data_IF_978223707170
#
_entry.id   IF_978223707170
#
_cell.length_a   1.000
_cell.length_b   1.000
_cell.length_c   1.000
_cell.angle_alpha   90.00
_cell.angle_beta   90.00
_cell.angle_gamma   90.00
#
_symmetry.space_group_name_H-M   'P 1'
#
loop_
_entity.id
_entity.type
_entity.pdbx_description
1 polymer ?
#
# COMPACT_ATOMS: atom_id res chain seq x y z
N UNK A 1 83.00 26.75 3.67
CA UNK A 1 81.95 26.43 4.98
C UNK A 1 80.39 26.95 4.33
N UNK A 2 80.40 27.71 3.77
CA UNK A 2 78.66 28.64 3.55
C UNK A 2 77.97 27.97 2.21
N UNK A 3 78.80 27.30 1.31
CA UNK A 3 78.15 26.64 0.90
C UNK A 3 77.36 25.45 0.59
N UNK A 4 78.32 24.19 1.89
CA UNK A 4 77.56 23.44 2.38
C UNK A 4 76.73 23.27 3.38
N UNK A 5 75.64 24.13 3.66
CA UNK A 5 75.35 24.80 4.91
C UNK A 5 73.60 25.17 3.50
N UNK A 6 73.79 26.11 3.00
CA UNK A 6 72.74 25.96 1.96
C UNK A 6 72.22 24.56 1.28
N UNK A 7 73.07 23.68 0.35
CA UNK A 7 72.38 22.92 0.20
C UNK A 7 71.85 22.00 1.10
N UNK A 8 71.94 21.59 2.53
CA UNK A 8 70.94 20.89 3.53
C UNK A 8 70.03 21.53 3.87
N UNK A 9 69.83 22.97 3.62
CA UNK A 9 68.95 23.58 3.90
C UNK A 9 67.65 23.93 2.79
N UNK A 10 68.15 23.35 1.72
CA UNK A 10 67.15 23.17 0.66
C UNK A 10 66.37 21.72 0.79
N UNK A 11 67.40 20.77 0.62
CA UNK A 11 67.12 19.01 0.94
C UNK A 11 66.08 19.19 1.80
N UNK A 12 66.66 19.60 3.39
CA UNK A 12 65.62 19.78 4.11
C UNK A 12 63.81 20.12 4.26
N UNK A 13 64.07 21.39 3.43
CA UNK A 13 62.45 22.53 2.46
C UNK A 13 62.06 21.37 1.61
N UNK A 14 62.37 20.37 0.89
CA UNK A 14 62.13 19.94 -0.20
C UNK A 14 61.51 18.57 0.14
N UNK A 15 62.28 17.64 1.20
CA UNK A 15 61.91 16.51 2.28
C UNK A 15 60.20 16.66 2.80
N UNK A 16 60.04 18.15 3.41
CA UNK A 16 59.07 18.66 4.28
C UNK A 16 58.05 18.59 3.72
N UNK A 17 58.19 19.25 2.48
CA UNK A 17 57.51 19.38 1.47
C UNK A 17 56.77 18.55 0.49
N UNK A 18 57.62 17.10 0.53
CA UNK A 18 56.68 16.11 -0.47
C UNK A 18 55.84 15.50 0.79
N UNK A 19 56.56 15.26 2.27
CA UNK A 19 55.90 14.52 3.54
C UNK A 19 54.47 15.70 3.74
N UNK A 20 54.42 16.41 3.85
CA UNK A 20 53.22 17.75 3.55
C UNK A 20 52.25 17.12 2.22
N UNK A 21 52.52 16.48 1.25
CA UNK A 21 51.64 16.32 0.56
C UNK A 21 51.21 15.17 0.02
N UNK A 22 52.41 14.30 0.57
CA UNK A 22 51.81 12.78 0.86
C UNK A 22 50.89 12.74 2.10
N UNK A 23 50.74 13.79 3.35
CA UNK A 23 49.68 13.58 4.46
C UNK A 23 48.63 13.72 4.01
N UNK A 24 48.45 15.38 2.86
CA UNK A 24 47.26 15.83 2.60
C UNK A 24 46.50 14.90 1.73
N UNK A 25 47.45 13.73 0.78
CA UNK A 25 46.54 12.97 -0.48
C UNK A 25 46.24 11.96 0.57
N UNK A 26 46.57 11.58 1.30
CA UNK A 26 46.51 9.97 2.51
C UNK A 26 44.68 10.75 3.19
N UNK A 27 44.89 11.88 3.76
CA UNK A 27 43.74 12.56 4.55
C UNK A 27 42.52 12.68 3.16
N UNK A 28 42.70 13.23 2.34
CA UNK A 28 41.84 13.34 0.59
C UNK A 28 40.93 11.65 0.75
N UNK A 29 41.74 10.77 0.60
CA UNK A 29 42.20 9.19 0.37
C UNK A 29 40.74 8.75 1.29
N UNK A 30 40.66 9.30 2.95
CA UNK A 30 40.10 8.57 3.97
C UNK A 30 38.43 9.10 3.78
N UNK A 31 38.39 10.07 3.19
CA UNK A 31 36.48 11.13 3.32
C UNK A 31 35.79 10.09 1.67
N UNK A 32 36.40 9.12 1.28
CA UNK A 32 35.72 8.05 0.05
C UNK A 32 34.08 8.05 1.28
N UNK A 33 34.20 9.04 1.57
CA UNK A 33 32.19 8.23 2.39
C UNK A 33 31.77 6.93 1.75
N UNK A 34 31.66 6.21 2.04
CA UNK A 34 30.47 4.93 1.93
C UNK A 34 29.57 5.98 1.64
N UNK A 35 28.78 5.61 0.68
CA UNK A 35 27.13 6.22 0.55
C UNK A 35 26.99 4.70 1.53
N UNK A 36 26.54 5.67 2.96
CA UNK A 36 25.77 5.00 3.95
C UNK A 36 24.49 4.47 3.37
N UNK A 37 24.39 2.89 2.82
CA UNK A 37 22.94 3.04 2.60
C UNK A 37 21.80 3.59 3.01
N UNK A 38 20.99 4.14 3.14
CA UNK A 38 20.06 5.14 4.05
C UNK A 38 19.36 3.58 4.46
N UNK A 39 19.25 3.53 5.54
CA UNK A 39 18.40 2.34 6.00
C UNK A 39 17.43 2.51 6.65
N UNK A 40 16.49 3.93 6.15
CA UNK A 40 15.52 4.72 6.45
C UNK A 40 15.48 5.46 4.85
N UNK A 41 13.64 4.90 4.64
CA UNK A 41 13.42 5.88 3.94
C UNK A 41 11.68 6.66 4.16
N UNK A 42 12.13 7.73 3.84
CA UNK A 42 10.66 8.36 4.17
C UNK A 42 10.12 9.02 3.12
N UNK A 43 8.71 8.91 2.85
CA UNK A 43 7.58 8.76 2.14
C UNK A 43 6.82 9.77 2.58
N UNK A 44 6.35 10.59 1.73
CA UNK A 44 5.53 12.43 1.48
C UNK A 44 3.83 11.75 1.35
N UNK A 45 2.82 11.96 1.99
CA UNK A 45 1.44 11.98 1.42
C UNK A 45 1.12 13.37 2.14
N UNK A 46 -0.21 13.60 1.88
CA UNK A 46 -1.02 14.72 2.15
C UNK A 46 -1.95 14.17 3.01
N UNK A 47 -2.64 13.26 3.31
CA UNK A 47 -3.19 12.78 4.73
C UNK A 47 -3.38 11.37 5.68
N UNK A 48 -3.27 11.65 6.46
CA UNK A 48 -3.49 11.27 7.84
C UNK A 48 -4.67 10.21 7.72
N UNK A 49 -4.34 8.75 8.40
CA UNK A 49 -5.45 7.86 8.33
C UNK A 49 -6.18 8.01 9.20
N UNK A 50 -7.66 7.86 9.33
CA UNK A 50 -8.33 8.37 10.06
C UNK A 50 -8.57 7.23 10.97
N UNK A 51 -8.15 5.96 11.03
CA UNK A 51 -7.94 4.94 11.66
C UNK A 51 -6.97 3.53 11.02
N UNK A 52 -6.58 2.82 11.85
CA UNK A 52 -5.75 1.98 11.27
C UNK A 52 -6.14 0.31 11.10
N UNK A 53 -7.27 0.32 11.34
CA UNK A 53 -8.50 -0.70 11.73
C UNK A 53 -8.31 -1.20 9.81
N UNK A 54 -7.78 -2.23 9.46
CA UNK A 54 -8.31 -2.69 8.01
C UNK A 54 -9.56 -2.53 7.57
N UNK A 55 -10.68 -2.87 8.29
CA UNK A 55 -11.91 -3.21 7.54
C UNK A 55 -12.63 -1.91 7.95
N UNK A 56 -12.26 -1.10 8.80
CA UNK A 56 -13.38 0.32 9.31
C UNK A 56 -12.79 1.41 8.33
N UNK A 57 -13.63 1.83 7.68
CA UNK A 57 -13.63 3.32 6.86
C UNK A 57 -12.35 2.80 5.56
N UNK A 58 -13.28 3.58 4.35
CA UNK A 58 -12.14 3.19 3.63
C UNK A 58 -11.48 4.51 3.03
N UNK A 59 -10.16 4.10 3.58
CA UNK A 59 -9.75 5.48 3.00
C UNK A 59 -7.72 5.18 2.40
N UNK A 60 -7.29 5.90 1.88
CA UNK A 60 -6.36 5.88 0.77
C UNK A 60 -5.17 5.88 1.59
N UNK A 61 -4.85 6.71 2.59
CA UNK A 61 -3.57 6.71 3.19
C UNK A 61 -3.53 5.66 4.36
N UNK A 62 -4.41 4.83 4.99
CA UNK A 62 -4.73 3.67 5.54
C UNK A 62 -4.13 2.90 4.88
N UNK A 63 -4.96 3.00 3.32
CA UNK A 63 -3.93 1.27 2.75
C UNK A 63 -2.51 1.70 1.94
N UNK A 64 -1.90 2.54 1.83
CA UNK A 64 -0.38 2.94 2.00
C UNK A 64 -0.24 2.59 3.33
N UNK A 65 -0.04 2.70 4.34
CA UNK A 65 0.61 2.28 5.33
C UNK A 65 0.54 1.11 5.62
N UNK A 66 -1.16 0.18 6.07
CA UNK A 66 -1.46 -1.17 5.91
C UNK A 66 -0.65 -1.93 4.92
N UNK A 67 -0.34 -1.45 3.65
CA UNK A 67 0.20 -2.27 2.70
C UNK A 67 1.75 -2.34 3.12
N UNK A 68 2.15 -1.84 4.25
CA UNK A 68 3.44 -2.17 4.89
C UNK A 68 3.84 -2.88 5.87
N UNK A 69 2.25 -3.28 6.75
CA UNK A 69 2.19 -3.98 7.93
C UNK A 69 1.69 -4.96 7.82
N UNK A 70 0.52 -5.42 6.91
CA UNK A 70 -0.04 -6.12 6.87
C UNK A 70 -0.07 -7.25 5.20
N UNK A 71 -0.64 -8.42 4.95
CA UNK A 71 -0.77 -8.79 3.65
C UNK A 71 -2.59 -9.41 3.75
N UNK A 72 -2.63 -8.78 2.79
CA UNK A 72 -4.04 -9.77 2.00
C UNK A 72 -3.92 -11.10 1.64
N UNK A 73 -5.17 -11.85 2.18
CA UNK A 73 -4.88 -13.50 1.84
C UNK A 73 -4.95 -13.50 0.01
N UNK A 74 -5.51 -12.97 -0.91
CA UNK A 74 -5.25 -12.19 -2.36
C UNK A 74 -5.32 -10.73 -2.55
N UNK A 75 -4.47 -10.98 -3.78
CA UNK A 75 -4.54 -9.15 -4.34
C UNK A 75 -3.96 -9.33 -5.69
N UNK A 76 -4.34 -8.27 -6.55
CA UNK A 76 -3.92 -8.24 -7.72
C UNK A 76 -2.93 -7.59 -7.85
N UNK A 77 -1.48 -8.07 -8.49
CA UNK A 77 -0.15 -8.10 -8.53
C UNK A 77 -0.40 -6.59 -10.10
N UNK A 78 0.95 -6.20 -10.36
CA UNK A 78 1.41 -5.07 -11.18
C UNK A 78 0.76 -5.84 -12.60
N UNK A 79 0.22 -6.78 -13.16
CA UNK A 79 -0.38 -7.22 -14.37
C UNK A 79 -1.54 -7.37 -14.42
N UNK A 80 -2.02 -7.23 -13.30
CA UNK A 80 -3.83 -7.10 -12.75
C UNK A 80 -3.90 -8.66 -12.65
N UNK A 81 -3.47 -9.58 -12.17
CA UNK A 81 -3.26 -10.74 -12.10
C UNK A 81 -3.83 -11.18 -10.83
N UNK A 82 -4.74 -11.96 -10.32
CA UNK A 82 -4.92 -12.57 -9.05
C UNK A 82 -4.36 -13.31 -8.47
N UNK A 83 -3.64 -12.93 -7.60
CA UNK A 83 -2.33 -14.00 -6.73
C UNK A 83 -2.19 -14.18 -5.26
N UNK A 84 -2.11 -15.37 -4.54
CA UNK A 84 -2.19 -15.53 -3.50
C UNK A 84 -0.80 -14.52 -2.43
N UNK A 85 -1.18 -14.15 -1.24
CA UNK A 85 -0.52 -13.46 -0.77
C UNK A 85 -0.41 -13.73 0.67
N UNK A 86 -1.74 -14.01 1.26
CA UNK A 86 -1.56 -14.67 2.46
C UNK A 86 -1.84 -16.33 2.35
N UNK A 87 -2.47 -16.59 1.37
CA UNK A 87 -2.69 -18.05 1.21
C UNK A 87 -1.00 -19.09 0.20
N UNK A 88 -1.07 -19.92 0.10
CA UNK A 88 -0.39 -20.69 -0.37
C UNK A 88 -0.36 -20.90 -1.29
N UNK A 89 -2.06 -21.20 -2.32
CA UNK A 89 -2.27 -21.63 -3.53
C UNK A 89 -3.71 -20.88 -3.39
N UNK A 90 -3.58 -19.84 -4.74
CA UNK A 90 -5.11 -19.50 -5.22
C UNK A 90 -6.27 -20.70 -4.98
N UNK A 91 -7.24 -20.48 -4.90
CA UNK A 91 -8.49 -21.70 -5.12
C UNK A 91 -8.84 -21.12 -6.19
N UNK A 92 -9.07 -22.18 -7.54
CA UNK A 92 -9.68 -22.15 -8.46
C UNK A 92 -10.72 -23.45 -8.81
N UNK A 93 -11.51 -23.30 -9.44
CA UNK A 93 -12.94 -24.39 -10.32
C UNK A 93 -11.43 -25.24 -10.51
N UNK A 94 -10.41 -25.16 -11.62
CA UNK A 94 -9.71 -25.95 -12.41
C UNK A 94 -8.84 -26.97 -11.26
N UNK A 95 -8.45 -26.34 -10.45
CA UNK A 95 -7.32 -26.96 -9.62
C UNK A 95 -7.78 -27.45 -8.55
N UNK A 96 -9.74 -27.66 -8.43
CA UNK A 96 -10.94 -28.10 -6.92
C UNK A 96 -10.38 -27.52 -5.74
N UNK A 97 -9.82 -26.19 -5.98
CA UNK A 97 -9.58 -25.51 -4.53
C UNK A 97 -11.09 -24.71 -4.67
N UNK A 98 -11.35 -24.79 -5.93
CA UNK A 98 -13.60 -24.36 -5.56
C UNK A 98 -14.18 -25.11 -6.31
N UNK A 99 -15.29 -25.30 -5.55
CA UNK A 99 -16.34 -26.16 -5.89
C UNK A 99 -17.76 -25.62 -6.09
N UNK A 100 -18.14 -25.71 -7.16
CA UNK A 100 -19.88 -25.06 -7.19
C UNK A 100 -20.69 -26.18 -6.17
N UNK A 101 -21.71 -25.39 -5.28
CA UNK A 101 -22.30 -26.21 -4.67
C UNK A 101 -24.03 -25.73 -4.49
N UNK A 102 -25.23 -26.75 -4.21
CA UNK A 102 -26.37 -26.29 -4.06
C UNK A 102 -26.71 -25.75 -2.66
N UNK A 103 -27.08 -24.48 -2.65
CA UNK A 103 -27.76 -24.25 -0.73
C UNK A 103 -28.98 -24.90 -0.43
N UNK A 104 -29.13 -24.61 0.61
CA UNK A 104 -30.16 -24.97 1.05
C UNK A 104 -31.49 -24.93 0.56
N UNK A 105 -31.52 -23.47 0.03
CA UNK A 105 -32.76 -22.72 -0.68
C UNK A 105 -32.86 -23.03 -2.25
N UNK A 106 -31.93 -24.13 -2.29
CA UNK A 106 -31.97 -24.95 -3.47
C UNK A 106 -31.31 -23.83 -4.85
N UNK A 107 -30.33 -22.74 -4.45
CA UNK A 107 -29.84 -21.59 -5.58
C UNK A 107 -28.79 -22.74 -5.72
N UNK A 108 -27.85 -21.46 -6.74
CA UNK A 108 -26.11 -21.69 -6.87
C UNK A 108 -25.57 -21.32 -5.63
N UNK A 109 -24.43 -22.05 -5.10
CA UNK A 109 -23.17 -21.57 -4.06
C UNK A 109 -22.15 -21.77 -5.06
N UNK A 110 -21.12 -21.40 -4.17
CA UNK A 110 -19.70 -21.57 -4.27
C UNK A 110 -19.14 -21.91 -3.00
N UNK A 111 -17.91 -23.23 -2.93
CA UNK A 111 -17.34 -23.19 -1.57
C UNK A 111 -15.77 -23.18 -2.25
N UNK A 112 -15.30 -22.29 -1.47
CA UNK A 112 -14.03 -21.80 -2.05
C UNK A 112 -13.10 -21.79 -0.72
N UNK A 113 -12.00 -22.79 -0.89
CA UNK A 113 -10.76 -23.14 0.48
C UNK A 113 -9.38 -22.89 0.24
N UNK A 114 -9.35 -22.42 1.39
CA UNK A 114 -8.48 -21.31 1.68
C UNK A 114 -7.16 -21.95 2.76
N UNK A 115 -6.19 -21.88 2.16
CA UNK A 115 -4.47 -22.50 3.05
C UNK A 115 -3.69 -21.33 3.66
N UNK A 116 -3.73 -21.05 4.45
CA UNK A 116 -2.54 -19.50 5.52
C UNK A 116 -1.21 -20.07 4.95
N UNK A 117 -1.02 -19.35 4.91
CA UNK A 117 1.16 -19.53 5.02
C UNK A 117 1.25 -20.11 6.44
N UNK A 118 1.82 -21.30 6.30
CA UNK A 118 2.02 -22.01 7.54
C UNK A 118 3.13 -21.23 8.95
N UNK A 119 3.76 -20.46 8.08
CA UNK A 119 5.07 -19.67 9.00
C UNK A 119 4.66 -17.93 9.14
N UNK A 120 3.05 -17.62 8.52
CA UNK A 120 2.08 -16.43 9.21
C UNK A 120 2.25 -16.45 10.31
N UNK A 121 2.89 -15.52 11.30
CA UNK A 121 2.55 -15.05 12.78
C UNK A 121 2.03 -13.65 13.01
N UNK A 122 1.53 -12.98 14.04
CA UNK A 122 1.42 -11.41 14.32
C UNK A 122 2.82 -11.01 14.92
N UNK A 123 2.93 -9.65 15.05
CA UNK A 123 4.26 -9.18 15.32
C UNK A 123 4.37 -9.68 16.69
N UNK A 124 3.81 -10.41 17.48
CA UNK A 124 4.10 -10.94 19.07
C UNK A 124 5.01 -12.25 19.04
N UNK A 125 4.56 -12.74 17.92
CA UNK A 125 5.26 -14.17 17.55
C UNK A 125 3.39 -15.34 17.80
N UNK A 126 2.40 -14.86 17.72
CA UNK A 126 1.14 -15.74 17.86
C UNK A 126 0.82 -16.34 16.16
N UNK A 127 0.59 -17.38 15.96
CA UNK A 127 0.45 -17.83 14.75
C UNK A 127 -1.02 -16.93 14.16
N UNK A 128 -0.75 -16.40 13.39
CA UNK A 128 -1.97 -16.33 12.22
C UNK A 128 -2.69 -17.86 11.64
N UNK A 129 -4.38 -18.12 12.42
CA UNK A 129 -4.67 -19.17 12.39
C UNK A 129 -6.14 -18.76 11.60
N UNK A 130 -7.45 -20.00 11.34
CA UNK A 130 -8.51 -19.62 11.18
C UNK A 130 -9.42 -19.48 12.69
N UNK A 131 -8.47 -19.24 13.60
CA UNK A 131 -9.46 -18.56 14.42
C UNK A 131 -9.59 -16.95 14.25
N UNK A 132 -8.72 -16.06 13.80
CA UNK A 132 -8.46 -15.02 13.09
C UNK A 132 -9.58 -14.70 12.01
N UNK A 133 -9.80 -15.55 10.80
CA UNK A 133 -10.73 -15.60 10.40
C UNK A 133 -11.97 -15.37 10.18
N UNK A 134 -12.04 -16.64 11.25
CA UNK A 134 -13.65 -16.75 11.85
C UNK A 134 -14.31 -15.39 12.56
N UNK A 135 -12.99 -15.08 13.64
CA UNK A 135 -12.81 -13.57 14.40
C UNK A 135 -13.53 -12.32 13.37
N UNK A 136 -12.39 -12.55 12.17
CA UNK A 136 -12.86 -11.16 11.35
C UNK A 136 -14.14 -11.56 10.46
N UNK A 137 -14.63 -12.60 9.95
CA UNK A 137 -16.11 -12.60 9.65
C UNK A 137 -17.14 -12.40 10.72
N UNK A 138 -17.39 -12.53 11.83
CA UNK A 138 -18.16 -12.49 12.74
C UNK A 138 -18.21 -10.62 13.01
N UNK A 139 -17.13 -10.20 13.22
CA UNK A 139 -16.91 -8.65 13.07
C UNK A 139 -17.10 -7.71 11.80
N UNK A 140 -17.12 -8.46 10.65
CA UNK A 140 -17.31 -7.97 9.28
C UNK A 140 -18.53 -7.99 9.13
N UNK A 141 -19.63 -8.83 9.72
CA UNK A 141 -21.57 -8.74 9.65
C UNK A 141 -21.54 -8.50 10.53
N UNK A 142 -21.03 -8.06 11.46
CA UNK A 142 -22.13 -7.13 13.01
C UNK A 142 -22.43 -5.83 11.93
N UNK A 143 -23.91 -5.46 11.85
CA UNK A 143 -24.22 -4.46 11.54
C UNK A 143 -23.90 -3.27 12.10
N UNK A 144 -23.51 -3.35 13.96
CA UNK A 144 -22.43 -1.64 14.37
C UNK A 144 -21.39 -1.45 14.19
N UNK A 145 -20.30 -2.66 14.26
CA UNK A 145 -19.34 -2.59 13.66
C UNK A 145 -18.53 -1.40 12.87
N UNK A 146 -19.37 -0.69 11.51
CA UNK A 146 -18.80 0.13 11.40
C UNK A 146 -17.83 -0.23 9.94
N UNK A 147 -17.91 -1.69 9.70
CA UNK A 147 -17.29 -2.56 8.72
C UNK A 147 -17.53 -1.57 6.96
N UNK A 148 -16.20 -0.91 6.50
CA UNK A 148 -16.61 -0.46 5.29
C UNK A 148 -17.40 -1.32 4.06
N UNK A 149 -16.76 -2.67 3.76
CA UNK A 149 -17.53 -3.66 3.00
C UNK A 149 -18.02 -4.71 3.81
N UNK A 150 -19.21 -4.18 4.38
CA UNK A 150 -20.03 -5.21 5.03
C UNK A 150 -20.85 -6.33 4.16
N UNK A 151 -20.43 -5.74 2.61
CA UNK A 151 -20.88 -6.91 1.35
C UNK A 151 -20.48 -8.36 1.26
N UNK A 152 -19.07 -8.05 1.47
CA UNK A 152 -18.08 -9.54 1.42
C UNK A 152 -18.58 -10.29 2.41
N UNK A 153 -18.51 -9.82 3.35
CA UNK A 153 -18.95 -10.62 4.60
C UNK A 153 -20.22 -11.18 4.80
N UNK A 154 -21.12 -10.83 4.33
CA UNK A 154 -22.78 -11.10 4.11
C UNK A 154 -22.93 -12.42 2.57
N UNK A 155 -22.00 -12.45 1.96
CA UNK A 155 -22.37 -13.16 1.10
C UNK A 155 -21.66 -14.43 1.55
N UNK A 156 -20.81 -14.36 2.82
CA UNK A 156 -19.65 -15.36 2.84
C UNK A 156 -20.88 -16.32 3.89
N UNK A 157 -21.93 -17.13 3.22
CA UNK A 157 -22.93 -17.98 4.70
C UNK A 157 -22.46 -18.35 5.65
N UNK A 158 -21.27 -19.85 5.47
CA UNK A 158 -20.81 -20.37 6.62
C UNK A 158 -19.47 -20.36 6.10
N UNK A 159 -18.48 -20.51 7.09
CA UNK A 159 -16.61 -20.73 6.93
C UNK A 159 -16.82 -22.35 7.85
N UNK A 160 -15.99 -23.00 7.03
CA UNK A 160 -15.79 -24.30 7.98
C UNK A 160 -14.16 -24.65 7.63
N UNK A 161 -13.94 -25.07 8.87
CA UNK A 161 -12.70 -25.06 9.54
C UNK A 161 -12.17 -26.44 9.44
N UNK A 162 -10.94 -27.03 8.53
CA UNK A 162 -10.23 -27.99 8.53
C UNK A 162 -9.60 -28.52 9.74
N UNK A 163 -8.38 -27.22 9.85
CA UNK A 163 -7.27 -27.39 10.94
C UNK A 163 -7.12 -25.65 11.09
N UNK A 164 -5.94 -25.43 11.49
CA UNK A 164 -5.65 -24.13 12.15
C UNK A 164 -5.05 -23.57 10.37
N UNK A 165 -4.90 -23.51 9.74
CA UNK A 165 -4.30 -23.19 8.57
C UNK A 165 -5.39 -23.04 7.40
N UNK A 166 -6.24 -24.03 7.45
CA UNK A 166 -7.29 -24.65 5.99
C UNK A 166 -8.85 -24.30 5.95
N UNK A 167 -9.05 -23.53 5.84
CA UNK A 167 -10.83 -23.05 5.90
C UNK A 167 -11.52 -23.28 4.43
N UNK A 168 -13.12 -23.24 4.15
CA UNK A 168 -14.14 -22.84 3.24
C UNK A 168 -14.46 -22.02 3.35
N UNK A 169 -15.11 -20.84 2.98
CA UNK A 169 -16.00 -19.95 2.49
C UNK A 169 -16.96 -20.58 1.22
N UNK A 170 -18.21 -20.48 2.23
CA UNK A 170 -19.31 -20.76 1.39
C UNK A 170 -20.19 -19.23 1.05
N UNK A 171 -20.05 -19.61 -0.16
CA UNK A 171 -20.90 -18.06 -0.77
C UNK A 171 -21.94 -17.84 -1.35
N UNK A 172 -22.70 -16.86 -1.23
CA UNK A 172 -24.15 -17.06 -1.54
C UNK A 172 -24.60 -17.15 -3.16
N UNK A 173 -23.50 -16.95 -3.86
CA UNK A 173 -23.69 -16.91 -5.51
C UNK A 173 -22.25 -17.40 -6.44
N UNK A 174 -22.11 -17.34 -7.07
CA UNK A 174 -21.35 -17.52 -8.35
C UNK A 174 -20.96 -16.43 -8.78
N UNK A 175 -19.78 -15.63 -8.86
CA UNK A 175 -19.15 -14.47 -9.31
C UNK A 175 -18.04 -14.79 -10.38
N UNK A 176 -17.50 -13.51 -10.97
CA UNK A 176 -16.52 -14.14 -11.83
C UNK A 176 -15.22 -13.99 -10.70
N UNK A 177 -14.93 -12.83 -9.76
CA UNK A 177 -14.28 -12.71 -8.61
C UNK A 177 -14.56 -13.68 -7.29
N UNK A 178 -14.86 -14.47 -7.76
CA UNK A 178 -15.59 -16.24 -6.62
C UNK A 178 -14.50 -15.68 -5.38
N UNK A 179 -13.28 -16.30 -5.89
CA UNK A 179 -12.11 -16.36 -5.36
C UNK A 179 -11.27 -15.07 -4.93
N UNK A 180 -11.50 -14.22 -5.08
CA UNK A 180 -10.90 -12.47 -4.85
C UNK A 180 -11.17 -12.08 -3.41
N UNK A 181 -10.72 -12.46 -2.27
CA UNK A 181 -11.17 -11.58 -0.74
C UNK A 181 -9.97 -11.07 -0.25
N UNK A 182 -9.93 -10.15 -1.38
CA UNK A 182 -8.69 -8.34 -1.25
C UNK A 182 -8.72 -8.15 -0.10
N UNK A 183 -10.46 -7.32 0.65
CA UNK A 183 -10.58 -7.11 1.33
C UNK A 183 -10.82 -7.12 2.63
N UNK A 184 -11.10 -8.40 2.87
CA UNK A 184 -10.99 -9.45 3.89
C UNK A 184 -9.88 -9.52 5.04
N UNK A 185 -9.58 -8.68 5.69
CA UNK A 185 -8.66 -7.94 6.20
C UNK A 185 -8.69 -8.68 7.34
N UNK A 186 -7.69 -9.67 7.62
CA UNK A 186 -7.40 -10.56 9.37
C UNK A 186 -7.63 -9.40 10.03
N UNK A 187 -8.46 -10.06 11.20
CA UNK A 187 -7.97 -9.28 12.92
C UNK A 187 -7.61 -10.46 13.87
N UNK A 188 -6.75 -9.61 14.38
CA UNK A 188 -6.03 -10.57 15.53
C UNK A 188 -7.02 -10.83 16.76
N UNK A 189 -7.57 -12.11 16.69
CA UNK A 189 -8.77 -12.95 17.68
C UNK A 189 -8.04 -12.89 18.92
N UNK A 190 -6.48 -13.39 19.15
CA UNK A 190 -6.35 -13.21 20.67
C UNK A 190 -6.32 -11.79 21.14
N UNK A 191 -6.27 -10.46 20.54
CA UNK A 191 -6.02 -9.62 21.01
C UNK A 191 -7.26 -8.30 20.48
N UNK A 192 -8.28 -8.82 19.73
CA UNK A 192 -9.63 -7.63 19.76
C UNK A 192 -10.29 -8.01 20.13
N UNK A 193 -10.66 -9.46 20.00
CA UNK A 193 -11.97 -10.49 20.50
C UNK A 193 -12.28 -9.87 21.83
N UNK A 194 -11.56 -10.09 22.80
CA UNK A 194 -12.34 -9.47 24.08
C UNK A 194 -12.77 -7.58 24.20
N UNK A 195 -12.21 -7.08 23.09
CA UNK A 195 -12.44 -5.47 22.84
C UNK A 195 -13.83 -5.35 22.35
N UNK A 196 -13.98 -6.38 21.09
CA UNK A 196 -15.09 -6.40 20.55
C UNK A 196 -16.85 -6.97 21.26
N UNK A 197 -15.80 -7.88 21.68
CA UNK A 197 -17.46 -8.77 22.79
C UNK A 197 -17.68 -7.76 24.14
N UNK A 198 -16.71 -7.08 24.41
CA UNK A 198 -17.40 -5.98 25.50
C UNK A 198 -18.52 -5.16 25.06
N UNK A 199 -18.19 -4.97 24.10
CA UNK A 199 -19.74 -3.90 23.06
C UNK A 199 -19.13 -3.91 21.43
N UNK A 200 -19.90 -5.06 21.06
CA UNK A 200 -19.71 -4.72 19.05
C UNK A 200 -20.33 -3.32 18.93
N UNK A 201 -21.51 -2.45 19.54
CA UNK A 201 -21.76 -1.34 18.81
C UNK A 201 -21.12 -0.31 18.76
N UNK A 202 -19.62 -0.10 19.91
CA UNK A 202 -19.15 0.74 20.28
C UNK A 202 -17.44 0.61 19.72
N UNK A 203 -17.31 -1.10 19.07
CA UNK A 203 -15.89 -1.60 18.74
C UNK A 203 -15.34 -0.36 18.03
N UNK A 204 -16.03 0.17 17.21
CA UNK A 204 -15.01 0.96 15.97
C UNK A 204 -14.64 2.15 16.59
N UNK A 205 -14.83 2.67 18.14
CA UNK A 205 -14.00 3.60 18.47
C UNK A 205 -13.24 3.29 19.33
N UNK A 206 -13.02 1.86 19.78
CA UNK A 206 -11.97 1.10 20.99
C UNK A 206 -11.69 0.15 20.25
N UNK A 207 -11.59 0.21 19.16
CA UNK A 207 -10.12 -1.10 18.44
C UNK A 207 -8.50 -0.77 18.70
N UNK A 208 -7.85 -1.49 19.43
CA UNK A 208 -6.51 -1.43 19.71
C UNK A 208 -5.96 -0.77 18.47
N UNK A 209 -6.41 -1.22 17.20
CA UNK A 209 -5.20 -0.48 15.86
C UNK A 209 -5.67 1.14 16.21
N UNK A 210 -6.97 1.46 16.85
CA UNK A 210 -6.50 3.40 17.26
C UNK A 210 -6.04 3.32 18.07
N UNK A 211 -6.39 2.72 19.54
CA UNK A 211 -5.85 2.59 21.38
C UNK A 211 -5.06 2.50 21.61
N UNK A 212 -4.03 1.48 20.55
CA UNK A 212 -2.66 0.88 20.56
C UNK A 212 -1.72 0.38 19.85
N UNK A 213 -2.19 1.54 18.71
CA UNK A 213 -1.43 1.77 17.57
C UNK A 213 -0.32 0.71 17.09
N UNK A 214 0.27 1.03 18.28
CA UNK A 214 2.24 0.67 18.20
C UNK A 214 2.11 -0.93 18.89
N UNK A 215 0.65 -1.66 19.53
CA UNK A 215 0.78 -3.17 19.93
C UNK A 215 1.38 -3.65 18.62
N UNK A 216 2.60 -4.76 18.73
CA UNK A 216 3.05 -5.57 17.79
C UNK A 216 2.17 -6.52 17.36
N UNK A 217 1.34 -7.11 17.58
CA UNK A 217 0.22 -8.53 17.44
C UNK A 217 -1.12 -7.92 16.73
N UNK A 218 -0.83 -6.50 16.52
CA UNK A 218 -2.23 -6.18 15.23
C UNK A 218 -1.33 -6.21 14.06
N UNK A 219 -0.31 -6.51 13.69
CA UNK A 219 0.21 -6.45 12.32
C UNK A 219 1.03 -7.83 12.11
N UNK A 220 0.98 -8.40 10.72
CA UNK A 220 1.64 -9.51 10.69
C UNK A 220 2.38 -9.48 9.38
N UNK A 221 2.82 -8.07 8.79
CA UNK A 221 3.53 -7.78 7.37
C UNK A 221 4.98 -7.82 7.49
N UNK A 222 5.44 -7.61 6.67
CA UNK A 222 6.94 -7.11 6.89
C UNK A 222 7.75 -6.04 7.72
N UNK A 223 6.44 -5.16 8.08
CA UNK A 223 6.99 -3.98 8.98
C UNK A 223 5.46 -3.87 10.20
N UNK A 224 6.20 -3.05 11.17
CA UNK A 224 4.98 -2.53 12.24
C UNK A 224 5.41 -1.36 12.45
N UNK A 225 3.98 -0.56 12.84
CA UNK A 225 3.71 0.29 13.68
C UNK A 225 4.56 0.87 14.73
N UNK A 226 5.53 1.39 15.31
CA UNK A 226 6.50 1.87 16.45
C UNK A 226 5.97 3.08 16.98
N UNK A 227 4.97 3.88 16.11
CA UNK A 227 5.04 5.49 16.34
C UNK A 227 3.70 5.90 15.53
N UNK A 228 3.19 6.55 16.15
CA UNK A 228 2.04 6.91 15.04
C UNK A 228 1.85 9.04 15.89
N UNK A 229 1.83 9.77 15.34
CA UNK A 229 1.76 11.26 15.50
C UNK A 229 0.68 11.56 14.63
N UNK A 230 -0.61 11.70 15.05
CA UNK A 230 -1.51 11.91 14.14
C UNK A 230 -1.42 13.47 13.59
N UNK A 231 -1.48 13.64 12.25
CA UNK A 231 -1.66 14.74 11.44
C UNK A 231 0.32 14.86 11.42
N UNK A 232 0.97 14.21 11.75
CA UNK A 232 2.19 14.31 11.69
C UNK A 232 2.99 13.27 10.97
N UNK A 233 3.55 11.97 11.39
CA UNK A 233 3.96 10.76 10.88
C UNK A 233 3.45 9.70 11.09
N UNK A 234 4.00 8.47 10.55
CA UNK A 234 3.83 7.06 10.85
C UNK A 234 5.31 6.52 10.91
N UNK A 235 5.50 5.81 11.94
CA UNK A 235 7.14 5.25 11.77
C UNK A 235 6.71 4.09 12.22
N UNK A 236 7.58 3.22 10.98
CA UNK A 236 7.42 1.85 11.34
C UNK A 236 9.22 1.26 11.19
N UNK A 237 9.20 0.23 11.62
CA UNK A 237 9.90 -0.83 11.91
C UNK A 237 10.19 -2.34 11.48
N UNK A 238 10.96 -3.17 10.90
CA UNK A 238 11.07 -4.35 10.20
C UNK A 238 10.24 -4.85 11.66
N UNK A 239 9.15 -6.11 10.99
CA UNK A 239 8.79 -7.27 11.90
C UNK A 239 9.94 -8.39 12.03
N UNK A 240 10.01 -8.70 12.74
CA UNK A 240 10.73 -9.65 13.55
C UNK A 240 10.65 -10.40 13.24
N UNK A 241 9.09 -10.83 13.19
CA UNK A 241 7.93 -12.10 13.07
C UNK A 241 8.06 -12.23 11.59
N UNK A 242 8.13 -11.51 10.88
CA UNK A 242 7.90 -11.74 9.18
C UNK A 242 8.48 -12.75 8.63
N UNK A 243 8.27 -13.75 7.99
CA UNK A 243 8.38 -15.08 7.25
C UNK A 243 8.67 -14.93 5.82
N UNK A 244 8.82 -13.86 5.59
CA UNK A 244 8.74 -13.59 3.63
C UNK A 244 9.97 -13.01 3.45
N UNK A 245 10.52 -12.20 2.28
CA UNK A 245 11.50 -11.50 2.10
C UNK A 245 12.03 -10.60 2.60
N UNK A 246 13.32 -10.64 3.43
CA UNK A 246 13.37 -9.02 4.36
C UNK A 246 13.45 -8.31 3.74
N UNK A 247 12.65 -7.15 4.54
CA UNK A 247 12.63 -5.68 3.67
C UNK A 247 13.98 -4.78 3.51
N UNK A 248 13.89 -4.01 2.49
CA UNK A 248 15.34 -3.69 2.14
C UNK A 248 15.27 -2.31 3.83
N UNK A 249 14.53 -1.76 3.51
CA UNK A 249 15.23 -0.50 4.55
C UNK A 249 14.42 -1.22 6.18
N UNK A 250 15.20 -0.98 7.03
CA UNK A 250 15.26 -0.89 8.72
C UNK A 250 14.20 -0.34 8.78
N UNK A 251 13.73 0.87 8.50
CA UNK A 251 13.03 1.67 9.49
C UNK A 251 12.33 2.85 8.13
N UNK A 252 11.07 2.88 7.65
CA UNK A 252 10.30 3.60 7.42
C UNK A 252 9.15 4.93 7.96
N UNK A 253 9.39 5.94 7.30
CA UNK A 253 8.47 6.98 8.44
C UNK A 253 7.73 7.48 7.04
N UNK A 254 6.51 7.38 7.29
CA UNK A 254 5.16 7.90 6.12
C UNK A 254 5.20 9.31 7.28
N UNK A 255 5.56 10.36 6.18
CA UNK A 255 5.84 11.66 6.64
C UNK A 255 3.72 12.73 6.19
N UNK A 256 3.48 13.37 6.90
CA UNK A 256 1.91 14.00 6.54
C UNK A 256 2.94 15.31 6.02
N UNK A 257 1.76 15.68 4.86
CA UNK A 257 2.44 16.85 4.37
C UNK A 257 1.42 17.95 4.09
N UNK A 258 0.72 18.96 4.80
CA UNK A 258 0.02 20.06 4.55
C UNK A 258 -0.68 20.02 3.10
N UNK A 259 0.18 19.73 1.99
CA UNK A 259 -0.37 19.98 0.56
C UNK A 259 1.08 19.52 -0.22
N UNK A 260 0.59 19.54 -1.86
CA UNK A 260 1.67 19.38 -2.67
C UNK A 260 2.86 19.88 -2.84
N UNK A 261 2.78 21.26 -2.67
CA UNK A 261 3.76 22.27 -2.76
C UNK A 261 5.04 22.01 -1.57
N UNK A 262 4.31 21.79 -0.30
CA UNK A 262 4.47 21.37 0.72
C UNK A 262 5.71 19.85 0.38
N UNK A 263 5.14 18.70 -0.15
CA UNK A 263 5.22 17.79 -0.96
C UNK A 263 6.79 18.14 -1.66
N UNK A 264 6.43 18.71 -2.81
CA UNK A 264 7.77 19.48 -3.69
C UNK A 264 8.87 19.70 -3.02
N UNK A 265 8.47 20.95 -1.91
CA UNK A 265 9.52 21.42 -1.22
C UNK A 265 10.40 20.62 -0.39
N UNK A 266 9.59 19.84 0.40
CA UNK A 266 10.54 18.28 1.54
C UNK A 266 11.53 17.74 0.44
N UNK A 267 10.60 17.14 -0.90
CA UNK A 267 11.54 16.33 -2.00
C UNK A 267 12.65 17.08 -2.12
N UNK A 268 12.80 18.15 -2.91
CA UNK A 268 14.01 18.83 -3.22
C UNK A 268 14.86 19.44 -1.66
N UNK A 269 14.79 19.92 -0.71
CA UNK A 269 15.67 19.43 0.17
C UNK A 269 15.70 18.39 0.95
N UNK A 270 15.43 16.94 -0.06
CA UNK A 270 15.97 15.95 0.74
C UNK A 270 15.43 15.42 1.78
N UNK A 271 14.19 16.36 2.50
CA UNK A 271 13.48 15.77 3.77
C UNK A 271 12.89 14.75 3.54
N UNK A 272 12.20 13.98 2.57
CA UNK A 272 11.56 12.95 2.08
C UNK A 272 12.37 12.32 0.69
N UNK A 273 12.32 11.23 0.79
CA UNK A 273 13.00 10.17 -0.22
C UNK A 273 11.91 9.96 -1.47
N UNK A 274 10.41 10.17 -1.26
CA UNK A 274 9.46 9.58 -1.82
C UNK A 274 7.96 9.85 -2.02
N UNK A 275 7.44 10.35 -2.65
CA UNK A 275 6.01 10.95 -2.62
C UNK A 275 5.35 9.80 -3.32
N UNK A 276 3.87 9.83 -2.73
CA UNK A 276 3.49 8.76 -2.98
C UNK A 276 1.99 8.98 -4.23
N UNK A 277 2.16 8.30 -5.13
CA UNK A 277 1.15 8.87 -6.57
C UNK A 277 0.04 9.34 -5.59
N UNK A 278 -1.50 8.60 -5.55
CA UNK A 278 -2.32 9.07 -5.52
C UNK A 278 -2.90 10.33 -4.39
N UNK A 279 -1.79 10.20 -3.43
CA UNK A 279 -1.54 11.06 -2.42
C UNK A 279 -0.59 12.60 -2.49
N UNK A 280 -0.09 12.19 -3.40
CA UNK A 280 1.44 13.27 -3.88
C UNK A 280 0.62 14.25 -4.34
N UNK A 281 1.26 14.23 -6.02
CA UNK A 281 1.50 15.45 -7.00
C UNK A 281 0.50 15.23 -7.40
N UNK A 282 -0.43 16.23 -7.83
CA UNK A 282 -1.04 16.15 -9.43
C UNK A 282 -0.38 16.05 -10.58
N UNK A 283 -1.37 15.51 -11.68
CA UNK A 283 -0.65 15.05 -12.73
C UNK A 283 0.35 16.08 -13.24
N UNK A 284 -0.25 17.59 -13.42
CA UNK A 284 0.64 18.28 -13.79
C UNK A 284 1.54 19.37 -12.82
N UNK A 285 1.51 19.09 -11.62
CA UNK A 285 2.61 18.87 -10.60
C UNK A 285 4.39 17.96 -11.18
N UNK A 286 3.35 16.94 -11.24
CA UNK A 286 4.32 15.44 -11.54
C UNK A 286 5.18 15.80 -13.07
N UNK A 287 4.30 16.42 -13.87
CA UNK A 287 4.80 16.78 -15.45
C UNK A 287 5.77 18.10 -14.79
N UNK A 288 5.56 19.26 -14.41
CA UNK A 288 6.39 20.12 -14.37
C UNK A 288 7.73 19.75 -13.33
N UNK A 289 7.51 19.19 -12.39
CA UNK A 289 8.74 18.82 -11.87
C UNK A 289 9.91 17.87 -12.34
N UNK A 290 8.97 16.47 -13.40
CA UNK A 290 9.64 16.00 -14.34
C UNK A 290 10.88 17.05 -15.19
N UNK A 291 10.02 18.04 -15.90
CA UNK A 291 10.63 18.82 -17.09
C UNK A 291 11.70 19.84 -16.10
N UNK A 292 11.58 20.18 -14.90
CA UNK A 292 12.59 21.39 -13.97
C UNK A 292 13.90 20.26 -13.62
N UNK A 293 13.36 19.02 -13.21
CA UNK A 293 14.49 17.78 -12.27
C UNK A 293 14.52 16.60 -12.65
N UNK A 294 14.05 16.48 -14.02
CA UNK A 294 13.90 14.58 -13.89
C UNK A 294 15.55 14.26 -14.57
N UNK A 295 16.23 15.18 -14.15
CA UNK A 295 17.94 14.17 -13.82
C UNK A 295 17.81 14.04 -12.21
N UNK A 296 17.40 14.37 -11.16
CA UNK A 296 17.45 14.28 -10.06
C UNK A 296 16.14 13.48 -9.57
N UNK A 297 15.35 13.21 -10.31
CA UNK A 297 13.62 12.41 -9.77
C UNK A 297 13.18 11.25 -10.59
N UNK A 298 13.77 10.36 -10.67
CA UNK A 298 13.01 9.39 -11.48
C UNK A 298 11.13 9.84 -11.45
N UNK A 299 10.29 10.18 -12.14
CA UNK A 299 8.86 9.97 -11.89
C UNK A 299 8.20 9.19 -12.85
N UNK A 300 7.45 8.00 -12.47
CA UNK A 300 6.56 6.90 -12.09
C UNK A 300 5.20 7.10 -13.09
N UNK A 301 5.16 6.87 -14.06
CA UNK A 301 3.58 6.91 -14.06
C UNK A 301 3.22 5.94 -14.43
N UNK A 302 2.11 5.08 -13.96
CA UNK A 302 1.26 4.22 -14.31
C UNK A 302 -0.26 3.54 -14.30
N UNK A 303 -0.74 3.11 -15.19
CA UNK A 303 -2.40 3.49 -15.51
C UNK A 303 -3.05 2.92 -14.57
N UNK A 304 -4.21 3.15 -14.21
CA UNK A 304 -5.03 2.86 -12.96
C UNK A 304 -6.59 2.51 -13.54
N UNK A 305 -6.53 1.77 -12.94
CA UNK A 305 -8.36 1.57 -13.11
C UNK A 305 -9.73 2.61 -12.86
N UNK A 306 -8.67 3.55 -12.26
CA UNK A 306 -10.15 4.80 -11.86
C UNK A 306 -9.58 5.68 -13.51
N UNK A 307 -11.25 5.57 -13.62
CA UNK A 307 -10.84 6.77 -15.20
C UNK A 307 -12.03 7.78 -14.79
N UNK A 308 -12.08 9.05 -15.50
CA UNK A 308 -13.00 10.15 -15.49
C UNK A 308 -14.09 9.81 -16.31
N UNK A 309 -15.39 10.70 -16.00
CA UNK A 309 -16.20 10.65 -16.43
C UNK A 309 -17.48 11.77 -16.08
N UNK A 310 -18.70 11.99 -16.97
CA UNK A 310 -19.52 13.16 -17.16
C UNK A 310 -20.43 11.82 -16.54
N UNK A 311 -21.21 12.57 -15.43
CA UNK A 311 -22.30 11.25 -15.14
C UNK A 311 -23.56 12.66 -15.50
N UNK A 312 -24.55 12.05 -16.22
CA UNK A 312 -25.85 12.83 -16.77
C UNK A 312 -27.25 12.42 -15.80
N UNK A 313 -27.60 13.64 -15.03
CA UNK A 313 -29.22 13.33 -14.66
C UNK A 313 -30.40 13.28 -15.51
N UNK A 314 -30.71 11.93 -15.77
CA UNK A 314 -31.68 10.93 -16.79
C UNK A 314 -33.33 11.75 -16.44
N UNK A 315 -33.32 12.65 -15.12
CA UNK A 315 -34.57 13.15 -14.58
C UNK A 315 -34.84 14.43 -15.40
N UNK A 316 -33.72 14.74 -15.82
CA UNK A 316 -33.68 16.46 -16.60
C UNK A 316 -34.36 15.87 -17.98
N UNK A 317 -35.39 16.49 -18.41
CA UNK A 317 -36.06 15.92 -19.42
C UNK A 317 -35.20 16.20 -20.91
N UNK A 318 -34.29 17.23 -20.62
CA UNK A 318 -33.14 17.27 -22.06
C UNK A 318 -32.41 16.46 -21.27
N UNK A 319 -31.68 16.10 -20.91
CA UNK A 319 -31.16 14.89 -21.08
C UNK A 319 -30.94 13.55 -20.85
N UNK A 320 -33.09 13.26 -20.92
CA UNK A 320 -33.60 12.21 -20.85
C UNK A 320 -33.26 11.68 -22.46
N UNK A 321 -33.69 12.95 -23.31
CA UNK A 321 -33.49 12.37 -24.95
C UNK A 321 -31.73 11.78 -25.29
N UNK A 322 -32.06 10.45 -25.76
CA UNK A 322 -30.38 10.01 -26.36
C UNK A 322 -29.53 11.28 -27.21
N UNK A 323 -30.45 11.66 -28.11
CA UNK A 323 -29.68 12.61 -29.14
C UNK A 323 -29.05 13.47 -28.95
N UNK A 324 -29.73 14.48 -27.49
CA UNK A 324 -28.85 15.06 -26.35
C UNK A 324 -27.62 14.42 -25.86
N UNK A 325 -27.40 13.38 -25.68
CA UNK A 325 -26.24 13.07 -24.72
C UNK A 325 -25.18 12.22 -25.85
N UNK A 326 -25.96 11.77 -26.85
CA UNK A 326 -25.23 11.43 -28.25
C UNK A 326 -24.29 13.12 -28.61
N UNK A 327 -25.27 14.19 -28.81
CA UNK A 327 -24.36 15.42 -29.55
C UNK A 327 -23.27 15.77 -28.22
N UNK A 328 -23.73 15.45 -27.03
CA UNK A 328 -22.35 15.89 -26.03
C UNK A 328 -21.36 14.94 -26.44
N UNK A 329 -21.59 13.69 -26.50
CA UNK A 329 -20.24 12.99 -26.83
C UNK A 329 -19.57 13.41 -28.03
N UNK A 330 -20.24 13.41 -28.95
CA UNK A 330 -19.64 14.21 -30.25
C UNK A 330 -18.77 15.50 -30.58
N UNK A 331 -19.21 16.47 -29.22
CA UNK A 331 -18.98 17.87 -28.84
C UNK A 331 -17.08 17.67 -28.32
N UNK A 332 -17.11 16.47 -27.41
CA UNK A 332 -16.28 16.18 -26.86
C UNK A 332 -14.83 15.65 -27.69
N UNK A 333 -14.24 16.28 -27.88
CA UNK A 333 -12.30 16.06 -28.64
C UNK A 333 -11.92 15.27 -27.29
N UNK A 334 -12.19 13.87 -26.74
CA UNK A 334 -11.46 13.78 -25.94
C UNK A 334 -9.92 13.18 -25.92
N UNK A 335 -9.60 13.04 -27.45
CA UNK A 335 -8.18 12.65 -27.55
C UNK A 335 -7.86 14.25 -27.41
N UNK A 336 -7.90 15.50 -28.02
CA UNK A 336 -7.42 16.59 -27.57
C UNK A 336 -7.03 17.38 -25.87
N UNK A 337 -8.27 16.83 -24.86
CA UNK A 337 -8.55 16.98 -24.14
C UNK A 337 -6.76 15.99 -23.33
N UNK A 338 -7.11 14.80 -23.15
CA UNK A 338 -5.66 14.19 -23.01
C UNK A 338 -4.62 15.13 -23.59
N UNK A 339 -4.17 15.02 -24.08
CA UNK A 339 -3.46 15.67 -25.16
C UNK A 339 -2.92 16.98 -24.14
N UNK A 340 -3.83 17.66 -24.38
CA UNK A 340 -3.78 19.57 -23.93
C UNK A 340 -3.69 19.22 -22.35
N UNK A 341 -4.32 18.48 -21.64
CA UNK A 341 -4.56 18.47 -20.09
C UNK A 341 -3.70 17.58 -19.28
N UNK A 342 -2.66 16.68 -20.08
CA UNK A 342 -2.04 15.26 -19.53
C UNK A 342 -1.37 15.26 -20.28
N UNK A 343 -0.99 15.62 -21.42
CA UNK A 343 0.64 15.84 -22.01
C UNK A 343 0.76 14.68 -22.65
N UNK A 344 -0.85 13.74 -23.05
CA UNK A 344 -0.97 12.92 -23.27
C UNK A 344 -0.32 11.21 -22.87
N UNK A 345 -0.16 11.59 -20.99
CA UNK A 345 0.20 10.62 -20.15
C UNK A 345 -1.44 10.14 -19.80
N UNK A 346 -2.60 10.45 -20.46
CA UNK A 346 -3.39 9.58 -20.22
C UNK A 346 -4.02 8.84 -21.43
N UNK A 347 -4.84 8.21 -21.36
CA UNK A 347 -5.59 7.54 -22.63
C UNK A 347 -7.08 8.06 -22.47
N UNK A 348 -7.23 7.56 -23.60
CA UNK A 348 -9.12 8.05 -23.66
C UNK A 348 -9.38 7.07 -23.44
N UNK A 349 -10.44 6.98 -22.13
CA UNK A 349 -11.34 5.44 -21.98
C UNK A 349 -12.63 5.94 -23.26
N UNK A 350 -12.93 4.66 -23.59
CA UNK A 350 -13.87 4.36 -24.77
C UNK A 350 -14.90 3.85 -23.69
N UNK A 351 -14.76 3.36 -22.75
CA UNK A 351 -15.96 2.23 -21.98
C UNK A 351 -15.46 2.61 -20.54
N UNK A 352 -16.42 1.92 -19.59
CA UNK A 352 -16.28 1.91 -18.42
C UNK A 352 -15.33 1.01 -17.99
N UNK A 353 -15.78 -0.43 -19.13
CA UNK A 353 -14.41 -1.33 -18.69
C UNK A 353 -12.86 -1.00 -19.49
N UNK A 354 -11.94 -0.93 -18.08
CA UNK A 354 -10.92 -0.66 -18.28
C UNK A 354 -10.12 -1.55 -19.39
N UNK A 355 -8.91 -1.36 -20.24
CA UNK A 355 -8.39 -2.63 -20.83
C UNK A 355 -7.55 -3.22 -20.04
N UNK A 356 -6.83 -2.85 -18.63
CA UNK A 356 -6.77 -3.64 -17.86
C UNK A 356 -7.62 -4.69 -17.29
N UNK A 357 -8.32 -4.45 -17.24
CA UNK A 357 -9.41 -5.54 -16.36
C UNK A 357 -9.55 -6.35 -17.86
N UNK A 358 -9.56 -7.95 -17.29
CA UNK A 358 -9.47 -9.02 -17.40
C UNK A 358 -11.17 -9.09 -17.78
N UNK A 359 -11.64 -9.41 -19.72
CA UNK A 359 -12.75 -9.30 -19.87
C UNK A 359 -12.82 -10.93 -20.77
#
# INVERSE_FOLDING_TARGET
MVRALAICREMTRAAGRLLAFTLTLLIVGIWGGSADARDRLVIGITQYPSTFHPNIDSMLAKSYVLGLTRRPVTVYDPSWELVCMLCTTLPTIENGGAKRETRADGGEGIAVTYTLQPEARWGDGTPVSTKDVLFTWEVGRHPKAGIANAELYRRILSIDVQDEKTFTLHLDRIEFEYNAINDFGLLPAHLERPVFEQDPATYRNRTLYDTKTVEPGLYFGPYRIVEAVAGSHVALERNPTWWGKKPAFDRIVVRILENTAALEANLLAGSIDYIAGELGLALDQALALEKRRGRDFQVVYKPSLVYEHVDLNLENPVLADRRVRQALLYALDRKMLTERLFAGKQAVADSFVNPLDWV
#
